data_IF_002147839561
#
_entry.id   IF_002147839561
#
_cell.length_a   1.000
_cell.length_b   1.000
_cell.length_c   1.000
_cell.angle_alpha   90.00
_cell.angle_beta   90.00
_cell.angle_gamma   90.00
#
_symmetry.space_group_name_H-M   'P 1'
#
loop_
_entity.id
_entity.type
_entity.pdbx_description
1 polymer ?
#
# COMPACT_ATOMS: atom_id res chain seq x y z
N UNK A 1 22.86 30.40 8.25
CA UNK A 1 21.63 29.33 8.79
C UNK A 1 20.27 29.01 8.07
N UNK A 2 19.89 30.42 7.28
CA UNK A 2 18.84 30.15 6.40
C UNK A 2 19.31 29.52 5.29
N UNK A 3 20.07 28.69 4.97
CA UNK A 3 20.46 28.07 3.37
C UNK A 3 20.31 26.80 4.11
N UNK A 4 21.17 26.44 5.28
CA UNK A 4 20.92 24.73 5.35
C UNK A 4 19.71 24.63 5.97
N UNK A 5 18.95 25.54 6.43
CA UNK A 5 17.35 24.95 6.75
C UNK A 5 16.75 24.68 5.51
N UNK A 6 16.77 25.35 4.63
CA UNK A 6 16.41 25.30 2.98
C UNK A 6 16.62 23.64 2.71
N UNK A 7 18.38 23.79 2.47
CA UNK A 7 18.80 22.38 1.84
C UNK A 7 17.66 21.34 2.68
N UNK A 8 17.74 21.47 4.24
CA UNK A 8 17.45 20.19 5.43
C UNK A 8 15.08 20.46 4.85
N UNK A 9 15.01 21.57 4.52
CA UNK A 9 13.58 21.50 4.18
C UNK A 9 13.52 21.23 3.21
N UNK A 10 14.26 21.19 1.85
CA UNK A 10 14.43 20.65 0.68
C UNK A 10 14.16 18.86 0.55
N UNK A 11 15.48 18.52 1.26
CA UNK A 11 16.27 17.16 2.15
C UNK A 11 15.06 16.42 2.71
N UNK A 12 14.51 17.28 3.01
CA UNK A 12 12.89 16.30 4.06
C UNK A 12 11.55 15.79 3.81
N UNK A 13 11.74 17.27 1.63
CA UNK A 13 10.39 16.86 1.38
C UNK A 13 10.53 15.76 0.09
N UNK A 14 11.69 15.19 0.40
CA UNK A 14 11.70 13.69 -0.34
C UNK A 14 10.59 13.19 -0.73
N UNK A 15 9.53 13.35 -0.34
CA UNK A 15 7.79 12.39 -0.45
C UNK A 15 6.96 13.57 -0.73
N UNK A 16 6.37 13.62 -2.09
CA UNK A 16 4.88 14.25 -2.56
C UNK A 16 3.62 13.52 -1.86
N UNK A 17 3.05 13.56 -0.96
CA UNK A 17 1.86 12.81 -0.78
C UNK A 17 0.98 13.38 -1.35
N UNK A 18 -0.51 12.76 -1.79
CA UNK A 18 -1.48 13.34 -2.48
C UNK A 18 -2.76 12.48 -2.02
N UNK A 19 -3.26 12.88 -2.07
CA UNK A 19 -4.61 12.94 -1.57
C UNK A 19 -5.80 11.69 -1.92
N UNK A 20 -5.21 11.71 -3.19
CA UNK A 20 -6.65 10.62 -4.74
C UNK A 20 -5.55 10.40 -5.34
N UNK A 21 -6.05 9.24 -5.84
CA UNK A 21 -5.71 8.32 -7.34
C UNK A 21 -5.74 9.22 -8.40
N UNK A 22 -7.02 10.45 -8.94
CA UNK A 22 -6.95 11.14 -9.28
C UNK A 22 -6.15 12.63 -9.50
N UNK A 23 -5.78 12.90 -8.43
CA UNK A 23 -4.35 13.50 -8.48
C UNK A 23 -3.03 12.82 -8.56
N UNK A 24 -2.81 11.68 -8.04
CA UNK A 24 -1.59 10.46 -8.10
C UNK A 24 -1.51 10.50 -9.57
N UNK A 25 -2.11 10.15 -10.16
CA UNK A 25 -2.22 9.56 -11.43
C UNK A 25 -1.88 11.08 -12.74
N UNK A 26 -2.12 12.15 -12.15
CA UNK A 26 -2.18 13.47 -12.97
C UNK A 26 -0.32 13.51 -12.83
N UNK A 27 -0.04 13.44 -11.61
CA UNK A 27 1.24 14.18 -11.29
C UNK A 27 2.40 12.82 -11.66
N UNK A 28 1.81 11.74 -11.54
CA UNK A 28 2.81 10.59 -12.40
C UNK A 28 3.09 11.12 -13.78
N UNK A 29 2.25 11.51 -14.36
CA UNK A 29 1.93 11.47 -16.10
C UNK A 29 2.47 12.76 -16.29
N UNK A 30 2.60 14.32 -15.33
CA UNK A 30 3.11 15.36 -15.76
C UNK A 30 4.70 15.36 -15.39
N UNK A 31 5.07 14.72 -14.56
CA UNK A 31 6.45 14.68 -13.77
C UNK A 31 7.25 13.43 -14.72
N UNK A 32 6.11 12.99 -15.44
CA UNK A 32 6.93 11.49 -16.44
C UNK A 32 7.64 10.54 -16.10
N UNK A 33 6.88 9.54 -14.81
CA UNK A 33 7.14 8.92 -13.83
C UNK A 33 7.63 7.59 -15.18
N UNK A 34 8.18 6.75 -14.48
CA UNK A 34 7.88 5.08 -15.71
C UNK A 34 7.90 3.94 -14.49
N UNK A 35 7.65 4.15 -13.20
CA UNK A 35 7.49 2.80 -12.38
C UNK A 35 6.29 3.33 -11.45
N UNK A 36 4.94 2.71 -11.26
CA UNK A 36 4.14 2.96 -9.68
C UNK A 36 4.64 1.07 -9.09
N UNK A 37 4.76 1.07 -8.18
CA UNK A 37 4.84 -0.07 -7.42
C UNK A 37 3.32 0.31 -6.02
N UNK A 38 2.81 -0.83 -6.22
CA UNK A 38 1.85 -0.82 -5.05
C UNK A 38 2.03 -1.99 -3.81
N UNK A 39 2.00 -1.28 -2.83
CA UNK A 39 2.61 -2.41 -1.56
C UNK A 39 0.49 -2.22 -0.94
N UNK A 40 0.57 -3.41 -0.34
CA UNK A 40 -0.32 -3.87 0.78
C UNK A 40 0.31 -3.76 2.03
N UNK A 41 -0.52 -2.65 3.01
CA UNK A 41 0.36 -1.89 3.92
C UNK A 41 -0.92 -2.65 4.87
N UNK A 42 -0.46 -3.02 6.09
CA UNK A 42 -1.45 -2.75 7.59
C UNK A 42 -1.06 -2.13 8.53
N UNK A 43 -1.79 -0.80 8.64
CA UNK A 43 -1.42 0.68 9.52
C UNK A 43 -2.37 0.47 10.85
N UNK A 44 -1.67 0.84 12.14
CA UNK A 44 -2.74 1.24 13.22
C UNK A 44 -3.58 2.29 12.27
N UNK A 45 -4.96 2.13 13.00
CA UNK A 45 -5.81 2.93 13.16
C UNK A 45 -5.74 4.05 14.25
N UNK A 46 -4.61 5.13 14.29
CA UNK A 46 -5.03 5.94 15.25
C UNK A 46 -4.50 5.68 16.23
N UNK A 47 -3.37 6.33 17.08
CA UNK A 47 -2.57 6.00 18.16
C UNK A 47 -3.14 6.59 19.52
N UNK A 48 -4.02 5.78 19.73
CA UNK A 48 -4.79 5.22 21.04
C UNK A 48 -4.44 4.09 21.44
N UNK A 49 -3.42 4.36 21.83
CA UNK A 49 -2.51 2.60 22.83
C UNK A 49 -2.98 2.64 24.10
N UNK A 50 -4.11 2.03 24.35
CA UNK A 50 -4.11 1.97 25.76
C UNK A 50 -3.91 0.91 26.29
N UNK A 51 -2.73 1.86 27.81
CA UNK A 51 -2.07 0.74 28.23
C UNK A 51 -2.49 -0.13 29.57
N UNK A 52 -3.67 -0.94 28.67
CA UNK A 52 -3.98 -2.29 29.67
C UNK A 52 -3.68 -3.60 29.17
N UNK A 53 -3.26 -4.18 29.85
CA UNK A 53 -2.88 -5.32 29.53
C UNK A 53 -4.60 -6.15 28.91
N UNK A 54 -5.06 -6.19 27.31
CA UNK A 54 -6.09 -6.77 26.59
C UNK A 54 -6.54 -5.04 26.07
N UNK A 55 -5.66 -4.05 25.37
CA UNK A 55 -5.73 -3.18 24.87
C UNK A 55 -5.45 -3.86 22.98
N UNK A 56 -6.65 -4.57 23.14
CA UNK A 56 -6.86 -4.84 21.06
C UNK A 56 -6.26 -3.85 20.35
N UNK A 57 -5.42 -3.43 19.33
CA UNK A 57 -4.89 -2.48 18.16
C UNK A 57 -6.26 -2.35 17.38
N UNK A 58 -6.77 -1.14 16.88
CA UNK A 58 -7.40 -0.94 15.72
C UNK A 58 -6.41 -0.93 14.47
N UNK A 59 -6.57 -1.51 13.48
CA UNK A 59 -6.06 -1.70 12.09
C UNK A 59 -6.62 -1.54 10.88
N UNK A 60 -5.93 -0.70 10.19
CA UNK A 60 -6.33 -0.77 8.83
C UNK A 60 -5.59 -1.43 7.95
N UNK A 61 -6.32 -1.77 6.25
CA UNK A 61 -5.72 -2.62 5.07
C UNK A 61 -5.81 -1.50 4.44
N UNK A 62 -4.36 -0.92 4.14
CA UNK A 62 -4.56 0.03 2.75
C UNK A 62 -3.35 -0.47 1.60
N UNK A 63 -3.62 0.27 0.52
CA UNK A 63 -2.50 0.17 -0.64
C UNK A 63 -1.90 1.41 -0.76
N UNK A 64 -0.73 1.88 -0.66
CA UNK A 64 0.15 2.62 -0.86
C UNK A 64 1.06 2.26 -2.16
N UNK A 65 0.33 3.50 -3.15
CA UNK A 65 1.11 3.21 -4.66
C UNK A 65 2.05 4.41 -4.36
N UNK A 66 3.15 3.82 -4.79
CA UNK A 66 4.56 5.19 -4.74
C UNK A 66 4.87 5.09 -6.54
N UNK A 67 5.83 6.30 -6.53
CA UNK A 67 6.03 6.01 -7.81
C UNK A 67 7.65 7.65 -7.51
N UNK A 68 8.86 7.14 -8.49
CA UNK A 68 9.94 8.03 -8.30
C UNK A 68 10.00 8.65 -9.31
N UNK A 69 10.42 10.07 -9.16
CA UNK A 69 9.98 11.23 -10.52
C UNK A 69 12.28 10.86 -10.67
N UNK A 70 12.14 11.60 -12.11
CA UNK A 70 13.52 11.87 -12.44
C UNK A 70 14.24 12.28 -11.54
N UNK A 71 14.15 13.26 -10.53
CA UNK A 71 14.84 14.11 -9.26
C UNK A 71 15.06 12.98 -7.81
N UNK A 72 14.51 12.36 -8.10
CA UNK A 72 14.06 11.09 -6.89
C UNK A 72 13.84 11.67 -5.92
N UNK A 73 12.27 12.12 -6.12
CA UNK A 73 11.40 12.62 -5.26
C UNK A 73 10.52 11.41 -5.78
N UNK A 74 9.87 10.82 -4.35
CA UNK A 74 8.68 9.85 -4.57
C UNK A 74 7.17 11.01 -4.67
N UNK A 75 6.21 10.14 -5.34
CA UNK A 75 4.89 10.45 -5.39
C UNK A 75 4.61 9.81 -4.35
N UNK A 76 3.75 10.14 -3.28
CA UNK A 76 3.09 8.44 -2.87
C UNK A 76 1.71 8.70 -2.86
N UNK A 77 0.78 7.99 -2.63
CA UNK A 77 -1.14 7.82 -2.28
C UNK A 77 -1.28 6.79 -1.81
N UNK A 78 -2.04 6.85 -0.66
CA UNK A 78 -2.35 5.73 0.41
C UNK A 78 -3.88 5.49 0.51
N UNK A 79 -4.61 4.40 -0.08
CA UNK A 79 -6.11 3.98 -0.20
C UNK A 79 -6.87 3.37 0.57
N UNK A 80 -7.04 3.80 1.39
CA UNK A 80 -7.85 3.06 2.54
C UNK A 80 -9.01 1.81 1.71
N UNK A 81 -8.25 0.66 1.91
CA UNK A 81 -9.14 -0.14 1.35
C UNK A 81 -10.15 -1.09 2.11
N UNK A 82 -10.02 -1.59 4.18
CA UNK A 82 -10.61 -1.56 4.90
C UNK A 82 -10.28 -1.84 6.14
N UNK A 83 -10.97 -1.53 6.73
CA UNK A 83 -11.11 -1.59 8.50
C UNK A 83 -11.19 -3.02 9.25
N UNK A 84 -9.63 -3.30 9.99
CA UNK A 84 -10.24 -4.21 10.53
C UNK A 84 -10.28 -3.91 11.91
N UNK A 85 -11.27 -4.10 13.09
CA UNK A 85 -11.34 -3.31 14.30
C UNK A 85 -11.00 -4.85 15.14
N UNK A 86 -10.01 -4.22 16.15
CA UNK A 86 -9.37 -4.65 17.24
C UNK A 86 -9.53 -6.77 17.67
N UNK A 87 -8.41 -6.96 17.37
CA UNK A 87 -7.83 -8.37 17.73
C UNK A 87 -8.30 -8.51 19.26
N UNK A 88 -9.01 -9.46 19.84
CA UNK A 88 -9.50 -9.71 21.39
C UNK A 88 -8.48 -10.97 21.82
N UNK A 89 -8.03 -11.49 20.44
CA UNK A 89 -7.34 -13.05 21.13
C UNK A 89 -6.16 -13.33 20.94
N UNK A 90 -5.25 -12.34 20.16
CA UNK A 90 -3.18 -12.23 20.30
C UNK A 90 -2.99 -13.14 18.98
N UNK A 91 -2.90 -14.18 19.21
CA UNK A 91 -2.69 -15.58 18.49
C UNK A 91 -3.66 -15.90 17.63
N UNK A 92 -5.10 -16.13 18.39
CA UNK A 92 -6.22 -16.69 17.98
C UNK A 92 -6.69 -15.96 16.64
N UNK A 93 -6.70 -14.52 16.46
CA UNK A 93 -6.82 -13.87 15.29
C UNK A 93 -5.72 -14.32 13.87
N UNK A 94 -4.62 -15.31 14.04
CA UNK A 94 -3.92 -15.26 13.04
C UNK A 94 -4.76 -15.58 11.33
N UNK A 95 -5.76 -16.40 11.23
CA UNK A 95 -6.68 -16.87 10.32
C UNK A 95 -7.12 -15.76 9.65
N UNK A 96 -7.73 -14.70 10.30
CA UNK A 96 -8.80 -13.51 10.02
C UNK A 96 -7.44 -12.68 9.90
N UNK A 97 -6.09 -12.24 10.04
CA UNK A 97 -5.33 -11.41 9.38
C UNK A 97 -4.44 -12.06 8.29
N UNK A 98 -4.47 -13.44 8.49
CA UNK A 98 -4.20 -14.04 6.67
C UNK A 98 -5.12 -13.83 5.64
N UNK A 99 -6.59 -13.99 6.41
CA UNK A 99 -7.64 -13.51 5.29
C UNK A 99 -7.76 -12.30 4.87
N UNK A 100 -7.07 -11.39 5.41
CA UNK A 100 -7.16 -9.76 5.59
C UNK A 100 -6.21 -9.20 4.81
N UNK A 101 -5.13 -10.07 4.77
CA UNK A 101 -3.68 -9.84 3.75
C UNK A 101 -3.74 -10.49 2.14
N UNK A 102 -4.65 -11.56 2.68
CA UNK A 102 -4.93 -12.39 0.83
C UNK A 102 -5.43 -10.97 0.45
N UNK A 103 -7.02 -10.78 0.61
CA UNK A 103 -7.96 -9.57 0.51
C UNK A 103 -7.32 -8.44 0.10
N UNK A 104 -6.27 -7.85 1.03
CA UNK A 104 -5.66 -6.36 0.43
C UNK A 104 -4.86 -7.13 -0.69
N UNK A 105 -3.93 -7.61 -1.37
CA UNK A 105 -3.40 -8.19 -2.00
C UNK A 105 -3.84 -8.38 -3.42
N UNK A 106 -5.42 -9.37 -3.29
CA UNK A 106 -6.03 -9.30 -4.27
C UNK A 106 -6.77 -7.98 -4.82
N UNK A 107 -6.75 -6.51 -3.98
CA UNK A 107 -7.18 -5.88 -4.17
C UNK A 107 -6.45 -5.03 -5.15
N UNK A 108 -5.12 -5.21 -4.31
CA UNK A 108 -3.81 -4.57 -4.88
C UNK A 108 -3.96 -5.21 -6.56
N UNK A 109 -3.92 -6.11 -7.07
CA UNK A 109 -4.10 -7.31 -8.10
C UNK A 109 -5.30 -6.25 -9.24
N UNK A 110 -6.25 -6.23 -8.64
CA UNK A 110 -7.62 -5.58 -9.12
C UNK A 110 -6.95 -4.27 -9.74
N UNK A 111 -6.35 -3.57 -8.70
CA UNK A 111 -6.01 -2.09 -8.87
C UNK A 111 -4.56 -2.00 -10.12
N UNK A 112 -3.78 -2.85 -9.96
CA UNK A 112 -2.51 -3.19 -11.45
C UNK A 112 -3.86 -3.39 -12.68
N UNK A 113 -4.46 -4.65 -12.79
CA UNK A 113 -5.12 -4.02 -13.54
C UNK A 113 -5.63 -2.85 -13.91
N UNK A 114 -6.69 -2.40 -13.23
CA UNK A 114 -7.15 -1.10 -13.94
C UNK A 114 -6.21 -0.49 -13.92
N UNK A 115 -5.15 0.16 -13.31
CA UNK A 115 -4.26 1.07 -13.93
C UNK A 115 -3.35 1.16 -15.27
N UNK A 116 -3.18 -0.22 -15.23
CA UNK A 116 -2.84 -0.69 -16.77
C UNK A 116 -3.84 -0.17 -17.93
N UNK A 117 -4.60 -0.22 -17.48
CA UNK A 117 -5.55 -0.09 -18.74
C UNK A 117 -5.53 1.57 -19.03
N UNK A 118 -5.46 2.10 -17.63
CA UNK A 118 -5.09 4.08 -17.85
C UNK A 118 -3.99 4.32 -18.30
N UNK A 119 -3.07 3.75 -17.74
CA UNK A 119 -1.83 4.60 -18.06
C UNK A 119 -0.97 3.78 -18.64
N UNK A 120 -1.00 3.54 -20.57
CA UNK A 120 -0.11 2.02 -20.69
C UNK A 120 0.93 2.58 -21.16
N UNK A 121 1.90 3.68 -20.82
CA UNK A 121 3.19 3.77 -21.22
C UNK A 121 4.04 3.96 -19.58
N UNK A 122 3.37 3.29 -18.76
CA UNK A 122 4.04 3.26 -17.00
C UNK A 122 3.94 1.70 -16.91
N UNK A 123 5.11 1.00 -16.04
CA UNK A 123 5.39 -0.47 -15.47
C UNK A 123 4.53 0.03 -14.15
N UNK A 124 3.87 -0.92 -14.24
CA UNK A 124 3.17 -0.98 -13.11
C UNK A 124 3.11 -2.29 -12.17
N UNK A 125 3.03 -2.59 -10.76
CA UNK A 125 3.99 -3.55 -10.07
C UNK A 125 3.20 -3.92 -8.65
N UNK A 126 2.40 -4.63 -8.37
CA UNK A 126 2.20 -4.92 -6.92
C UNK A 126 3.48 -5.89 -6.08
N UNK A 127 4.11 -5.33 -4.91
CA UNK A 127 4.83 -5.56 -4.91
C UNK A 127 4.32 -6.92 -3.52
N UNK A 128 5.00 -8.35 -3.27
CA UNK A 128 4.36 -9.03 -2.34
C UNK A 128 4.95 -9.28 -1.33
N UNK A 129 3.94 -10.11 -0.35
CA UNK A 129 4.52 -10.31 0.96
C UNK A 129 5.88 -10.58 1.31
N UNK A 130 6.95 -10.65 0.59
CA UNK A 130 8.45 -10.97 0.79
C UNK A 130 9.14 -9.65 0.33
N UNK A 131 8.29 -8.64 0.20
CA UNK A 131 8.86 -7.59 -0.54
C UNK A 131 9.94 -7.24 -1.63
N UNK A 132 9.44 -8.31 -2.74
CA UNK A 132 9.34 -8.59 -4.33
C UNK A 132 8.23 -8.30 -5.11
N UNK A 133 8.76 -7.89 -6.12
CA UNK A 133 7.36 -7.84 -7.35
C UNK A 133 7.12 -9.06 -7.49
N UNK A 134 5.24 -9.22 -7.16
CA UNK A 134 4.78 -9.98 -7.90
C UNK A 134 5.02 -10.95 -8.91
N UNK A 135 5.61 -12.11 -9.08
CA UNK A 135 5.90 -12.68 -10.72
C UNK A 135 4.44 -13.63 -10.48
N UNK A 136 4.49 -14.74 -11.50
CA UNK A 136 3.57 -15.71 -11.71
C UNK A 136 2.58 -16.67 -10.92
N UNK A 137 3.87 -17.68 -10.48
CA UNK A 137 3.97 -17.99 -9.42
C UNK A 137 3.43 -17.49 -8.22
N UNK A 138 3.61 -16.14 -7.60
CA UNK A 138 3.01 -15.96 -6.49
C UNK A 138 2.05 -15.41 -6.70
N UNK A 139 1.07 -14.63 -7.68
CA UNK A 139 -0.35 -15.01 -8.11
C UNK A 139 -0.83 -16.17 -8.12
N UNK A 140 -0.18 -17.09 -8.75
CA UNK A 140 -0.85 -18.50 -8.59
C UNK A 140 -1.08 -18.68 -6.88
N UNK A 141 0.08 -18.63 -6.33
CA UNK A 141 -0.52 -18.87 -4.52
C UNK A 141 -1.40 -18.13 -4.26
N UNK A 142 -1.07 -16.67 -4.36
CA UNK A 142 -2.51 -15.61 -4.05
C UNK A 142 -3.64 -16.43 -4.11
N UNK A 143 -4.37 -16.74 -5.43
CA UNK A 143 -5.32 -17.25 -5.67
C UNK A 143 -5.97 -18.62 -5.31
N UNK A 144 -4.65 -19.27 -5.31
CA UNK A 144 -5.20 -20.73 -4.34
C UNK A 144 -5.46 -20.42 -2.75
N UNK A 145 -4.56 -19.29 -2.31
CA UNK A 145 -4.95 -19.11 -0.53
C UNK A 145 -6.28 -18.74 -0.59
N UNK A 146 -6.43 -17.36 -1.50
CA UNK A 146 -7.89 -16.98 -1.65
C UNK A 146 -8.99 -18.36 -1.79
N UNK A 147 -8.54 -18.93 -2.75
CA UNK A 147 -9.85 -20.01 -2.41
C UNK A 147 -10.05 -20.76 -1.32
N UNK A 148 -8.44 -21.14 -0.59
CA UNK A 148 -8.73 -22.02 0.41
C UNK A 148 -9.46 -21.06 1.57
N UNK A 149 -9.12 -19.92 1.43
CA UNK A 149 -9.72 -19.21 2.73
C UNK A 149 -10.99 -18.39 2.66
N UNK A 150 -11.73 -18.79 0.94
CA UNK A 150 -13.11 -18.41 0.73
C UNK A 150 -12.99 -16.86 0.86
N UNK A 151 -12.09 -15.99 0.19
CA UNK A 151 -11.83 -14.62 0.53
C UNK A 151 -12.04 -14.32 -1.23
N UNK A 152 -12.75 -13.19 -1.71
CA UNK A 152 -13.38 -13.18 -2.93
C UNK A 152 -13.25 -11.20 -2.90
N UNK A 153 -12.51 -10.54 -4.00
CA UNK A 153 -12.69 -8.86 -3.96
C UNK A 153 -13.65 -8.35 -5.09
#
# INVERSE_FOLDING_TARGET
MKEFLRKIKEFFASEILVDSLDEFTTRIKKENCKLVTIVGVRAPKDTHISHTIGAIGTFQYLLEFASEMPNKKKIIFSQINFEQYGSEKGLGDYPERQKAAIKNLLMGEAKVKELKGKLLNLTIELIGPNGRVMDEKIYEQLHRDAAKYSVTV
#
